data_IF_709585106428
#
_entry.id   IF_709585106428
#
_cell.length_a   1.000
_cell.length_b   1.000
_cell.length_c   1.000
_cell.angle_alpha   90.00
_cell.angle_beta   90.00
_cell.angle_gamma   90.00
#
_symmetry.space_group_name_H-M   'P 1'
#
loop_
_entity.id
_entity.type
_entity.pdbx_description
1 polymer ?
#
# COMPACT_ATOMS: atom_id res chain seq x y z
N UNK A 1 36.11 -23.47 57.58
CA UNK A 1 35.04 -23.31 57.05
C UNK A 1 34.41 -22.07 56.85
N UNK A 2 34.75 -21.04 56.08
CA UNK A 2 34.46 -19.90 56.01
C UNK A 2 33.65 -19.35 54.49
N UNK A 3 33.36 -20.13 53.72
CA UNK A 3 33.61 -19.73 52.06
C UNK A 3 31.99 -20.31 51.32
N UNK A 4 30.81 -20.91 52.21
CA UNK A 4 29.81 -21.20 52.10
C UNK A 4 28.82 -20.08 52.02
N UNK A 5 28.81 -18.94 53.06
CA UNK A 5 28.36 -18.04 53.21
C UNK A 5 28.28 -16.94 52.84
N UNK A 6 29.71 -16.81 52.11
CA UNK A 6 29.77 -15.63 51.05
C UNK A 6 29.48 -15.88 50.23
N UNK A 7 29.35 -17.28 49.47
CA UNK A 7 28.44 -18.29 48.14
C UNK A 7 27.13 -17.65 48.34
N UNK A 8 26.71 -17.41 49.20
CA UNK A 8 24.99 -17.14 49.42
C UNK A 8 24.64 -16.16 49.49
N UNK A 9 25.13 -15.45 50.18
CA UNK A 9 25.26 -13.61 50.07
C UNK A 9 25.55 -13.03 48.27
N UNK A 10 26.25 -13.88 47.88
CA UNK A 10 26.07 -13.17 46.00
C UNK A 10 25.66 -13.73 45.49
N UNK A 11 24.70 -15.21 45.73
CA UNK A 11 23.69 -15.15 45.01
C UNK A 11 22.04 -14.34 44.93
N UNK A 12 21.98 -14.26 46.45
CA UNK A 12 20.96 -13.54 46.60
C UNK A 12 21.21 -12.00 46.38
N UNK A 13 22.57 -11.11 46.38
CA UNK A 13 22.37 -10.30 45.24
C UNK A 13 22.19 -10.24 44.03
N UNK A 14 22.56 -11.61 43.47
CA UNK A 14 21.92 -11.49 41.96
C UNK A 14 20.83 -11.44 41.88
N UNK A 15 20.02 -12.64 42.83
CA UNK A 15 18.79 -12.86 42.66
C UNK A 15 17.91 -11.30 43.00
N UNK A 16 18.19 -10.50 43.34
CA UNK A 16 17.42 -8.96 44.09
C UNK A 16 18.09 -7.91 42.55
N UNK A 17 19.30 -7.89 42.00
CA UNK A 17 19.15 -7.23 40.80
C UNK A 17 18.45 -7.67 39.66
N UNK A 18 18.41 -8.87 39.59
CA UNK A 18 17.53 -9.44 38.37
C UNK A 18 16.39 -9.22 38.89
N UNK A 19 15.30 -9.48 39.93
CA UNK A 19 14.24 -9.23 40.52
C UNK A 19 13.85 -7.44 40.08
N UNK A 20 14.78 -6.61 40.61
CA UNK A 20 15.04 -5.48 40.64
C UNK A 20 14.54 -4.78 39.06
N UNK A 21 14.92 -5.58 37.87
CA UNK A 21 15.22 -4.87 36.39
C UNK A 21 14.07 -5.54 35.75
N UNK A 22 13.99 -6.87 35.97
CA UNK A 22 12.37 -7.27 35.72
C UNK A 22 11.17 -6.32 36.09
N UNK A 23 10.93 -6.17 37.70
CA UNK A 23 10.25 -5.24 37.97
C UNK A 23 10.36 -3.99 37.33
N UNK A 24 11.54 -3.51 37.27
CA UNK A 24 11.76 -2.11 36.42
C UNK A 24 11.12 -2.21 35.04
N UNK A 25 11.75 -3.36 33.85
CA UNK A 25 11.15 -3.49 32.86
C UNK A 25 9.01 -3.90 32.64
N UNK A 26 8.87 -4.16 33.76
CA UNK A 26 7.12 -4.27 34.07
C UNK A 26 6.71 -3.15 34.49
N UNK A 27 7.53 -2.18 35.14
CA UNK A 27 6.64 -1.19 35.06
C UNK A 27 7.10 0.20 34.19
N UNK A 28 7.77 -0.44 32.94
CA UNK A 28 8.18 0.35 32.04
C UNK A 28 7.41 0.21 30.75
N UNK A 29 6.65 -0.59 30.60
CA UNK A 29 5.49 -1.35 29.55
C UNK A 29 4.36 -0.69 29.63
N UNK A 30 4.17 0.13 29.15
CA UNK A 30 2.76 0.73 29.30
C UNK A 30 1.90 0.12 27.66
N UNK A 31 1.44 -0.62 28.45
CA UNK A 31 0.29 -1.38 27.06
C UNK A 31 -0.79 -0.74 26.86
N UNK A 32 -0.71 0.39 25.94
CA UNK A 32 -1.56 1.03 25.53
C UNK A 32 -2.85 -0.05 24.56
N UNK A 33 -4.55 -0.15 25.26
CA UNK A 33 -5.11 -1.00 23.96
C UNK A 33 -5.38 0.04 22.87
N UNK A 34 -5.28 -0.54 21.62
CA UNK A 34 -5.69 -0.08 20.47
C UNK A 34 -6.95 0.75 20.26
N UNK A 35 -7.86 0.73 21.27
CA UNK A 35 -9.34 1.64 21.57
C UNK A 35 -8.74 3.06 22.23
N UNK A 36 -7.88 3.13 22.74
CA UNK A 36 -7.44 4.19 23.63
C UNK A 36 -6.06 5.26 23.31
N UNK A 37 -5.81 5.29 22.11
CA UNK A 37 -5.12 5.81 21.18
C UNK A 37 -5.32 7.83 21.75
N UNK A 38 -4.58 8.69 22.45
CA UNK A 38 -4.89 9.52 22.38
C UNK A 38 -4.93 10.48 20.73
N UNK A 39 -6.95 11.40 21.23
CA UNK A 39 -7.17 11.47 19.73
C UNK A 39 -6.66 12.87 19.41
N UNK A 40 -5.81 13.39 20.85
CA UNK A 40 -4.45 14.36 20.78
C UNK A 40 -3.05 14.23 21.21
N UNK A 41 -2.39 14.68 20.26
CA UNK A 41 -0.89 14.66 20.86
C UNK A 41 -0.58 15.46 21.93
N UNK A 42 0.60 15.54 22.52
CA UNK A 42 1.26 15.99 23.37
C UNK A 42 1.07 17.53 23.86
N UNK A 43 0.59 18.31 22.69
CA UNK A 43 0.70 19.78 22.59
C UNK A 43 -1.02 19.99 22.14
N UNK A 44 -1.90 19.19 22.55
CA UNK A 44 -3.42 19.32 22.51
C UNK A 44 -3.94 19.25 20.99
N UNK A 45 -2.73 18.67 19.90
CA UNK A 45 -3.72 18.69 18.27
C UNK A 45 -4.33 17.79 18.36
N UNK A 46 -5.04 17.45 17.20
CA UNK A 46 -5.24 16.37 16.88
C UNK A 46 -4.22 15.15 16.10
N UNK A 47 -4.28 14.32 16.58
CA UNK A 47 -3.77 12.95 15.86
C UNK A 47 -3.89 12.38 14.99
N UNK A 48 -3.61 12.99 13.78
CA UNK A 48 -3.39 12.58 12.70
C UNK A 48 -3.94 10.62 12.39
N UNK A 49 -5.17 10.59 11.92
CA UNK A 49 -5.93 9.07 11.83
C UNK A 49 -5.65 9.13 10.14
N UNK A 50 -4.59 8.23 9.95
CA UNK A 50 -4.78 8.03 8.36
C UNK A 50 -5.80 7.11 7.83
N UNK A 51 -6.19 6.20 8.43
CA UNK A 51 -7.33 5.63 8.56
C UNK A 51 -8.49 6.72 7.78
N UNK A 52 -9.10 6.89 8.99
CA UNK A 52 -10.33 8.02 9.02
C UNK A 52 -10.21 9.30 7.40
N UNK A 53 -8.76 9.64 7.31
CA UNK A 53 -8.52 10.79 6.49
C UNK A 53 -8.74 10.13 5.11
N UNK A 54 -8.23 8.96 5.17
CA UNK A 54 -8.30 8.22 3.36
C UNK A 54 -10.27 7.76 3.11
N UNK A 55 -10.26 7.25 4.14
CA UNK A 55 -12.06 7.00 4.30
C UNK A 55 -13.06 7.95 3.75
N UNK A 56 -12.34 9.57 3.93
CA UNK A 56 -12.98 10.49 4.15
C UNK A 56 -12.54 11.13 2.10
N UNK A 57 -11.48 10.38 1.56
CA UNK A 57 -11.36 11.30 0.40
C UNK A 57 -11.17 10.23 -0.61
N UNK A 58 -11.80 8.69 -0.19
CA UNK A 58 -11.74 7.83 -0.81
C UNK A 58 -12.91 7.80 -2.07
N UNK A 59 -14.06 7.87 -1.89
CA UNK A 59 -15.35 8.50 -2.88
C UNK A 59 -15.41 9.44 -3.45
N UNK A 60 -14.85 10.85 -2.62
CA UNK A 60 -15.42 11.73 -2.58
C UNK A 60 -14.04 12.45 -3.73
N UNK A 61 -12.60 11.85 -4.13
CA UNK A 61 -11.71 12.39 -4.73
C UNK A 61 -10.56 11.49 -5.48
N UNK A 62 -10.54 10.07 -4.27
CA UNK A 62 -10.00 9.59 -5.66
C UNK A 62 -10.19 8.85 -6.46
N UNK A 63 -11.52 8.41 -6.18
CA UNK A 63 -12.26 7.57 -6.93
C UNK A 63 -12.81 8.35 -8.51
N UNK A 64 -13.21 9.44 -8.22
CA UNK A 64 -13.45 10.63 -9.39
C UNK A 64 -12.35 10.88 -9.98
N UNK A 65 -11.08 11.47 -9.34
CA UNK A 65 -9.64 11.31 -9.93
C UNK A 65 -9.20 10.26 -10.99
N UNK A 66 -9.59 8.96 -10.34
CA UNK A 66 -9.10 8.06 -11.39
C UNK A 66 -10.09 7.95 -12.40
N UNK A 67 -11.32 8.07 -12.20
CA UNK A 67 -12.63 8.01 -13.05
C UNK A 67 -12.41 9.23 -14.47
N UNK A 68 -11.76 10.43 -14.06
CA UNK A 68 -11.38 11.34 -14.95
C UNK A 68 -10.28 11.67 -15.58
N UNK A 69 -9.04 10.76 -14.86
CA UNK A 69 -8.19 11.26 -14.99
C UNK A 69 -6.90 9.87 -15.92
N UNK A 70 -7.55 9.02 -15.22
CA UNK A 70 -7.17 7.62 -16.02
C UNK A 70 -6.97 7.85 -17.81
N UNK A 71 -6.05 7.44 -18.14
CA UNK A 71 -6.25 6.61 -19.80
C UNK A 71 -5.76 5.78 -20.17
N UNK A 72 -6.02 4.91 -20.79
CA UNK A 72 -6.15 3.86 -21.55
C UNK A 72 -4.84 3.02 -21.42
N UNK A 73 -4.41 2.08 -20.90
CA UNK A 73 -3.40 1.28 -20.33
C UNK A 73 -2.73 0.82 -21.64
N UNK A 74 -3.25 0.65 -22.99
CA UNK A 74 -2.44 -0.02 -23.92
C UNK A 74 -1.75 1.19 -24.39
N UNK A 75 -1.95 2.69 -25.17
CA UNK A 75 -0.90 3.47 -25.63
C UNK A 75 -0.01 3.72 -24.39
N UNK A 76 0.25 3.47 -23.31
CA UNK A 76 1.00 4.02 -22.08
C UNK A 76 2.27 2.97 -22.52
N UNK A 77 1.26 1.69 -21.93
CA UNK A 77 2.57 0.29 -22.06
C UNK A 77 3.48 -0.07 -23.48
N UNK A 78 2.64 0.50 -24.95
CA UNK A 78 3.31 0.89 -25.85
C UNK A 78 4.81 1.59 -25.67
N UNK A 79 4.38 3.17 -25.23
CA UNK A 79 4.76 4.23 -24.86
C UNK A 79 6.38 3.71 -23.75
N UNK A 80 5.91 2.99 -22.81
CA UNK A 80 7.02 1.95 -22.09
C UNK A 80 8.37 1.52 -22.20
N UNK A 81 7.61 0.90 -23.48
CA UNK A 81 8.43 -0.20 -24.12
C UNK A 81 9.20 0.35 -25.36
N UNK A 82 8.47 1.23 -25.83
CA UNK A 82 9.05 1.96 -26.86
C UNK A 82 9.82 3.32 -26.88
N UNK A 83 9.52 3.99 -26.09
CA UNK A 83 9.92 5.23 -25.58
C UNK A 83 9.66 5.51 -24.46
N UNK A 84 10.87 5.23 -23.05
CA UNK A 84 10.43 5.18 -22.39
C UNK A 84 10.64 6.59 -21.52
N UNK A 85 11.36 7.57 -21.98
CA UNK A 85 11.82 8.64 -21.63
C UNK A 85 10.52 9.45 -21.98
N UNK A 86 10.03 9.04 -23.14
CA UNK A 86 8.65 9.67 -23.56
C UNK A 86 7.97 9.85 -23.08
N UNK A 87 7.36 8.18 -22.31
CA UNK A 87 6.11 8.26 -21.52
C UNK A 87 5.70 8.63 -20.66
N UNK A 88 6.85 9.10 -19.48
CA UNK A 88 6.60 9.64 -18.13
C UNK A 88 5.99 11.10 -18.41
N UNK A 89 6.22 12.07 -19.19
CA UNK A 89 5.99 13.16 -19.56
C UNK A 89 5.16 13.31 -20.59
N UNK A 90 4.34 12.74 -20.99
CA UNK A 90 3.28 12.22 -21.82
C UNK A 90 2.18 11.91 -21.48
N UNK A 91 2.21 11.17 -20.55
CA UNK A 91 1.24 9.83 -19.77
C UNK A 91 0.82 10.04 -18.42
N UNK A 92 2.21 10.56 -17.62
CA UNK A 92 2.62 10.23 -16.05
C UNK A 92 2.35 11.26 -15.59
N UNK A 93 1.98 11.31 -14.40
CA UNK A 93 2.27 12.23 -13.06
C UNK A 93 3.46 11.87 -12.59
N UNK A 94 3.96 13.10 -12.47
CA UNK A 94 5.24 13.53 -11.04
C UNK A 94 5.34 14.69 -10.82
N UNK A 95 5.22 14.24 -9.06
CA UNK A 95 5.43 15.90 -8.45
C UNK A 95 6.20 16.58 -8.62
N UNK A 96 5.99 17.96 -8.96
CA UNK A 96 6.79 18.69 -9.38
C UNK A 96 8.21 19.05 -8.41
N UNK A 97 7.80 18.58 -7.25
CA UNK A 97 9.05 18.86 -5.81
C UNK A 97 9.94 17.63 -5.64
N UNK A 98 9.26 16.14 -7.20
CA UNK A 98 9.99 15.05 -6.80
C UNK A 98 10.70 14.97 -7.70
N UNK A 99 11.92 13.95 -7.58
CA UNK A 99 12.65 13.39 -8.74
C UNK A 99 12.15 11.95 -9.13
N UNK A 100 11.35 11.56 -8.20
CA UNK A 100 10.77 10.13 -8.03
C UNK A 100 10.09 9.49 -9.15
N UNK A 101 9.96 8.66 -9.21
CA UNK A 101 9.28 7.62 -10.57
C UNK A 101 7.78 8.41 -10.97
N UNK A 102 7.83 8.46 -12.80
CA UNK A 102 6.73 8.65 -13.13
C UNK A 102 5.68 7.48 -12.53
N UNK A 103 4.46 7.89 -12.58
CA UNK A 103 3.08 7.14 -12.07
C UNK A 103 2.03 7.73 -13.12
N UNK A 104 1.13 6.46 -13.72
CA UNK A 104 -0.03 6.58 -14.59
C UNK A 104 -0.97 5.91 -14.03
N UNK A 105 -2.25 7.25 -13.67
CA UNK A 105 -3.42 6.81 -13.76
C UNK A 105 -3.97 5.94 -14.86
N UNK A 106 -4.33 4.68 -15.07
CA UNK A 106 -4.61 4.02 -15.94
C UNK A 106 -6.22 3.16 -15.80
N UNK A 107 -7.01 2.95 -16.94
CA UNK A 107 -7.73 1.76 -16.83
C UNK A 107 -7.72 1.13 -18.23
N UNK A 108 -8.17 -0.49 -18.43
CA UNK A 108 -8.37 -0.70 -19.59
C UNK A 108 -8.56 -1.85 -19.49
N UNK A 109 -8.66 -2.68 -20.37
CA UNK A 109 -8.70 -4.46 -20.60
C UNK A 109 -8.11 -5.39 -20.90
N UNK A 110 -7.27 -6.12 -20.42
CA UNK A 110 -6.94 -7.21 -20.77
C UNK A 110 -7.24 -9.04 -20.37
N UNK A 111 -6.42 -9.44 -21.27
CA UNK A 111 -6.59 -11.18 -21.06
C UNK A 111 -5.71 -11.55 -19.97
N UNK A 112 -6.23 -11.97 -18.68
CA UNK A 112 -4.74 -12.73 -17.87
C UNK A 112 -4.41 -13.74 -18.63
N UNK A 113 -3.25 -13.26 -18.53
CA UNK A 113 -1.84 -14.19 -18.75
C UNK A 113 -1.60 -15.11 -17.61
N UNK A 114 -1.50 -15.11 -16.27
CA UNK A 114 -1.17 -15.64 -15.35
C UNK A 114 -1.56 -15.27 -13.79
N UNK A 115 -2.32 -15.99 -12.77
CA UNK A 115 -2.55 -15.22 -11.66
C UNK A 115 -2.25 -15.94 -10.26
N UNK A 116 -1.71 -15.26 -9.45
CA UNK A 116 -1.30 -15.80 -7.96
C UNK A 116 -2.18 -14.98 -7.64
N UNK A 117 -2.95 -15.98 -7.02
CA UNK A 117 -4.17 -15.24 -6.12
C UNK A 117 -4.07 -16.04 -4.57
N UNK A 118 -3.03 -16.96 -4.23
CA UNK A 118 -3.21 -17.83 -3.16
C UNK A 118 -2.37 -17.15 -1.87
N UNK A 119 -1.74 -16.22 -2.41
CA UNK A 119 -0.61 -15.22 -1.57
C UNK A 119 -1.43 -14.12 -1.17
N UNK A 120 -0.43 -14.00 0.38
CA UNK A 120 -0.96 -12.75 0.98
C UNK A 120 -0.54 -11.42 -0.25
N UNK A 121 0.04 -11.53 -0.96
CA UNK A 121 0.61 -10.57 -2.10
C UNK A 121 -0.28 -11.00 -3.32
N UNK A 122 -1.31 -11.24 -3.56
CA UNK A 122 -2.40 -11.32 -4.68
C UNK A 122 -1.78 -10.76 -5.84
N UNK A 123 -1.47 -11.03 -7.40
CA UNK A 123 -1.56 -10.66 -8.67
C UNK A 123 -1.90 -10.85 -9.53
N UNK A 124 -2.42 -10.49 -10.46
CA UNK A 124 -3.21 -10.74 -11.97
C UNK A 124 -1.96 -10.48 -12.88
N UNK A 125 -1.18 -11.27 -13.63
CA UNK A 125 -0.59 -10.33 -14.69
C UNK A 125 -1.32 -10.61 -16.16
N UNK A 126 -2.24 -9.12 -17.16
CA UNK A 126 -2.93 -9.25 -17.88
C UNK A 126 -1.77 -9.06 -18.86
N UNK A 127 -2.27 -9.35 -20.40
CA UNK A 127 -2.03 -9.00 -21.62
C UNK A 127 -2.72 -7.74 -21.90
N UNK A 128 -2.17 -6.63 -22.18
CA UNK A 128 -3.09 -5.53 -22.83
C UNK A 128 -2.40 -5.13 -24.30
N UNK A 129 -2.66 -5.30 -25.16
CA UNK A 129 -2.92 -5.26 -26.19
C UNK A 129 -0.75 -5.88 -26.91
N UNK A 130 -1.04 -6.77 -26.63
CA UNK A 130 0.95 -7.54 -26.04
C UNK A 130 1.94 -7.18 -25.55
N UNK A 131 1.06 -6.15 -24.57
CA UNK A 131 2.12 -6.15 -23.54
C UNK A 131 1.68 -6.19 -22.15
N UNK A 132 2.48 -6.63 -21.34
CA UNK A 132 2.29 -6.95 -20.01
C UNK A 132 2.05 -6.61 -18.76
N UNK A 133 1.09 -6.32 -18.08
CA UNK A 133 0.99 -5.51 -16.79
C UNK A 133 0.65 -6.69 -15.48
N UNK A 134 1.59 -6.10 -14.04
CA UNK A 134 1.16 -7.06 -13.28
C UNK A 134 -0.07 -5.97 -12.31
N UNK A 135 -0.94 -6.37 -12.28
CA UNK A 135 -2.23 -6.08 -11.46
C UNK A 135 -1.90 -6.72 -10.04
N UNK A 136 -1.75 -5.25 -8.96
CA UNK A 136 -1.55 -5.72 -7.56
C UNK A 136 -3.28 -5.84 -6.84
N UNK A 137 -3.65 -6.98 -6.73
CA UNK A 137 -4.98 -7.33 -5.91
C UNK A 137 -4.95 -7.28 -4.76
N UNK A 138 -4.03 -7.30 -3.80
CA UNK A 138 -3.89 -7.54 -2.51
C UNK A 138 -4.28 -9.05 -1.98
N UNK A 139 -4.49 -9.84 -0.50
CA UNK A 139 -4.66 -8.22 0.56
C UNK A 139 -3.72 -7.10 0.41
N UNK A 140 -2.16 -7.57 0.30
CA UNK A 140 -1.20 -6.89 0.76
C UNK A 140 -0.50 -6.25 -0.89
N UNK A 141 -0.45 -4.90 -0.80
CA UNK A 141 -0.26 -4.28 -2.01
C UNK A 141 1.44 -3.48 -1.34
N UNK A 142 2.02 -3.30 -2.19
CA UNK A 142 3.74 -2.95 -2.39
C UNK A 142 3.78 -1.55 -3.14
N UNK A 143 4.24 -0.88 -2.05
CA UNK A 143 5.03 0.37 -3.14
C UNK A 143 3.89 1.36 -2.69
N UNK A 144 3.98 2.77 -3.50
CA UNK A 144 3.66 4.07 -3.20
C UNK A 144 2.55 4.26 -4.53
N UNK A 145 2.95 3.76 -5.27
CA UNK A 145 2.08 4.40 -6.56
C UNK A 145 0.54 5.00 -6.53
N UNK A 146 -0.35 4.64 -5.63
CA UNK A 146 -1.25 5.01 -5.14
C UNK A 146 -1.66 6.60 -4.57
N UNK A 147 -0.52 7.04 -3.70
CA UNK A 147 -0.76 7.85 -3.07
C UNK A 147 0.36 8.78 -4.21
N UNK A 148 1.02 8.70 -4.78
CA UNK A 148 2.44 9.05 -5.31
C UNK A 148 1.66 9.63 -6.83
N UNK A 149 0.59 9.24 -7.25
CA UNK A 149 0.06 9.74 -8.26
C UNK A 149 -1.46 10.28 -8.53
N UNK A 150 -1.98 10.74 -6.82
CA UNK A 150 -2.68 11.85 -6.66
C UNK A 150 -2.31 13.28 -5.79
N UNK A 151 -2.95 14.31 -7.12
CA UNK A 151 -1.98 15.85 -7.17
C UNK A 151 -2.15 16.22 -5.61
N UNK A 152 -3.80 15.73 -5.22
CA UNK A 152 -3.67 16.46 -3.76
C UNK A 152 -3.24 15.81 -2.80
N UNK A 153 -2.40 14.96 -2.85
CA UNK A 153 -1.98 14.19 -1.71
C UNK A 153 -0.17 14.30 -1.83
N UNK A 154 0.07 15.47 -0.86
CA UNK A 154 1.88 16.13 -0.77
C UNK A 154 2.17 15.69 0.66
N UNK A 155 3.20 15.54 0.81
CA UNK A 155 4.37 15.60 1.93
C UNK A 155 3.70 16.70 2.56
N UNK A 156 3.44 17.45 2.39
CA UNK A 156 2.86 18.77 2.99
C UNK A 156 1.44 18.59 3.88
N UNK A 157 1.05 17.66 3.46
CA UNK A 157 -0.74 16.94 3.96
C UNK A 157 -0.56 16.92 5.39
N UNK A 158 0.74 16.61 5.81
CA UNK A 158 0.65 15.50 6.74
C UNK A 158 2.28 16.10 7.53
N UNK A 159 1.90 16.01 8.66
CA UNK A 159 3.33 16.34 9.82
C UNK A 159 4.33 15.68 9.60
N UNK A 160 4.58 14.15 9.44
CA UNK A 160 6.00 13.97 9.11
C UNK A 160 6.19 12.92 7.91
N UNK A 161 6.89 12.30 7.61
CA UNK A 161 7.17 11.03 6.85
C UNK A 161 6.67 9.71 7.26
N UNK A 162 6.56 9.10 8.72
CA UNK A 162 5.45 8.06 9.22
C UNK A 162 4.26 8.36 8.98
N UNK A 163 3.62 9.38 9.08
CA UNK A 163 2.16 9.81 8.68
C UNK A 163 2.28 9.31 7.28
N UNK A 164 3.66 10.22 6.19
CA UNK A 164 2.98 9.92 5.25
C UNK A 164 3.03 8.53 4.19
N UNK A 165 3.99 7.53 4.91
CA UNK A 165 4.03 6.40 4.53
C UNK A 165 2.55 5.58 4.71
N UNK A 166 2.42 5.75 6.23
CA UNK A 166 1.35 5.47 7.31
C UNK A 166 0.02 5.41 5.68
N UNK A 167 -0.25 6.64 5.29
CA UNK A 167 -1.41 6.82 4.74
C UNK A 167 -1.04 6.44 3.02
N UNK A 168 0.17 5.84 2.69
CA UNK A 168 0.39 5.26 1.54
C UNK A 168 0.12 3.61 1.99
N UNK A 169 -0.15 3.21 2.92
CA UNK A 169 -0.26 2.12 3.49
C UNK A 169 -1.81 2.21 3.45
N UNK A 170 -2.57 3.07 3.85
CA UNK A 170 -4.20 2.85 4.06
C UNK A 170 -5.12 2.81 2.93
N UNK A 171 -4.06 4.31 1.70
CA UNK A 171 -4.36 4.00 0.31
C UNK A 171 -4.50 2.00 -0.21
N UNK A 172 -3.51 1.93 0.12
CA UNK A 172 -2.88 0.76 -0.38
C UNK A 172 -3.93 -0.95 0.09
N UNK A 173 -4.63 -0.20 1.18
CA UNK A 173 -5.39 -1.44 1.82
C UNK A 173 -6.80 -1.24 1.48
N UNK A 174 -7.43 0.18 1.29
CA UNK A 174 -8.09 0.50 0.58
C UNK A 174 -9.15 -0.05 -0.37
N UNK A 175 -7.44 0.34 -1.60
CA UNK A 175 -7.51 -0.03 -2.85
C UNK A 175 -7.85 -1.85 -2.79
N UNK A 176 -6.66 -2.79 -2.16
CA UNK A 176 -6.75 -3.61 -2.29
C UNK A 176 -8.68 -4.37 -1.58
N UNK A 177 -9.10 -3.71 -1.18
CA UNK A 177 -10.78 -3.81 -0.06
C UNK A 177 -11.10 -3.58 -2.04
N UNK A 178 -11.27 -2.63 -2.05
CA UNK A 178 -12.11 -2.64 -3.45
C UNK A 178 -11.99 -3.40 -4.34
N UNK A 179 -10.80 -4.03 -4.85
CA UNK A 179 -10.47 -4.68 -6.49
C UNK A 179 -11.13 -6.06 -5.53
N UNK A 180 -11.25 -6.24 -4.75
CA UNK A 180 -12.03 -7.56 -4.27
C UNK A 180 -13.35 -8.11 -4.19
N UNK A 181 -13.80 -6.55 -4.15
CA UNK A 181 -15.20 -7.03 -4.51
C UNK A 181 -15.79 -7.10 -5.76
N UNK A 182 -14.89 -6.96 -6.58
CA UNK A 182 -15.45 -7.69 -7.83
C UNK A 182 -15.45 -9.26 -8.54
N UNK A 183 -14.29 -9.77 -8.86
CA UNK A 183 -14.49 -11.57 -9.30
C UNK A 183 -14.11 -12.15 -7.94
N UNK A 184 -14.70 -13.42 -8.08
CA UNK A 184 -13.75 -14.09 -7.10
C UNK A 184 -12.49 -14.63 -8.03
N UNK A 185 -12.00 -15.00 -6.58
CA UNK A 185 -10.41 -15.36 -7.19
C UNK A 185 -10.51 -16.23 -7.69
N UNK A 186 -10.98 -17.11 -7.51
CA UNK A 186 -10.91 -18.27 -8.38
C UNK A 186 -11.56 -18.44 -10.02
N UNK A 187 -11.86 -17.34 -10.38
CA UNK A 187 -12.37 -17.41 -11.60
C UNK A 187 -11.20 -16.39 -12.30
N UNK A 188 -10.72 -15.93 -11.53
CA UNK A 188 -9.27 -15.16 -12.20
C UNK A 188 -8.25 -16.23 -12.60
N UNK A 189 -8.25 -16.84 -13.94
CA UNK A 189 -7.52 -17.73 -14.53
C UNK A 189 -7.26 -17.02 -15.89
N UNK A 190 -5.73 -17.83 -16.45
CA UNK A 190 -5.75 -17.58 -17.95
C UNK A 190 -6.58 -18.47 -18.84
N UNK A 191 -6.17 -16.90 -19.96
CA UNK A 191 -7.65 -16.80 -20.74
C UNK A 191 -8.77 -16.20 -20.51
N UNK A 192 -9.01 -15.92 -19.25
CA UNK A 192 -10.04 -14.75 -18.61
C UNK A 192 -10.06 -13.43 -19.40
N UNK A 193 -10.83 -12.69 -19.28
CA UNK A 193 -10.93 -11.17 -19.77
C UNK A 193 -11.00 -10.30 -18.39
N UNK A 194 -10.60 -9.31 -18.58
CA UNK A 194 -10.84 -8.43 -16.97
C UNK A 194 -10.28 -6.85 -17.48
N UNK A 195 -11.77 -5.80 -16.66
CA UNK A 195 -11.32 -4.95 -16.96
C UNK A 195 -11.15 -4.15 -15.89
N UNK A 196 -9.86 -3.52 -15.61
CA UNK A 196 -9.49 -3.02 -14.34
C UNK A 196 -8.96 -1.59 -14.61
N UNK A 197 -8.90 -0.74 -13.62
CA UNK A 197 -8.69 0.76 -13.23
C UNK A 197 -7.24 1.05 -11.97
N UNK A 198 -6.79 1.80 -11.90
CA UNK A 198 -5.92 2.06 -10.91
C UNK A 198 -4.69 2.79 -11.33
N UNK A 199 -3.23 2.64 -10.38
CA UNK A 199 -2.12 3.52 -10.39
C UNK A 199 -1.26 2.51 -10.81
N UNK A 200 -0.24 2.83 -12.03
CA UNK A 200 1.06 2.02 -12.77
C UNK A 200 1.88 2.84 -12.58
N UNK A 201 2.81 1.66 -11.90
CA UNK A 201 4.36 2.49 -12.20
C UNK A 201 4.98 2.10 -13.29
N UNK A 202 6.20 2.60 -13.96
CA UNK A 202 7.42 2.03 -15.20
C UNK A 202 7.47 0.77 -15.69
N UNK A 203 8.12 0.28 -14.38
CA UNK A 203 9.42 -0.70 -14.22
C UNK A 203 9.44 -1.21 -13.02
N UNK A 204 8.99 -2.71 -12.88
CA UNK A 204 7.92 -3.01 -13.98
C UNK A 204 6.85 -2.41 -14.12
N UNK A 205 5.90 -2.60 -15.09
CA UNK A 205 4.48 -2.37 -15.49
C UNK A 205 3.88 -2.86 -14.25
N UNK A 206 3.38 -2.00 -13.31
CA UNK A 206 2.70 -2.91 -11.85
C UNK A 206 1.73 -1.84 -11.81
N UNK A 207 0.42 -2.57 -11.75
CA UNK A 207 -1.05 -1.18 -11.05
C UNK A 207 -1.46 -1.82 -9.83
N UNK A 208 -1.59 -0.73 -8.76
CA UNK A 208 -2.68 -0.73 -8.22
C UNK A 208 -3.51 -0.44 -7.94
N UNK A 209 -4.71 -1.77 -8.40
CA UNK A 209 -5.94 -1.82 -8.80
C UNK A 209 -6.96 -1.05 -8.09
N UNK A 210 -7.04 -0.50 -8.29
CA UNK A 210 -8.91 0.02 -7.34
C UNK A 210 -9.94 -0.32 -7.87
N UNK A 211 -9.82 -0.97 -9.20
CA UNK A 211 -11.30 -1.87 -9.93
C UNK A 211 -10.60 -2.85 -10.57
N UNK A 212 -11.23 -3.97 -10.54
CA UNK A 212 -11.18 -4.87 -11.26
C UNK A 212 -12.75 -5.51 -11.32
N UNK A 213 -12.59 -5.82 -12.75
CA UNK A 213 -13.83 -7.04 -12.92
C UNK A 213 -13.59 -7.75 -14.03
N UNK A 214 -14.33 -9.17 -13.99
CA UNK A 214 -14.50 -10.31 -14.83
C UNK A 214 -15.40 -9.70 -15.69
N UNK A 215 -14.98 -10.32 -17.02
CA UNK A 215 -15.77 -9.95 -18.21
C UNK A 215 -16.36 -11.14 -18.65
N UNK A 216 -17.73 -10.78 -19.25
CA UNK A 216 -17.87 -12.06 -20.14
C UNK A 216 -17.07 -12.70 -20.89
N UNK A 217 -17.04 -14.35 -21.41
CA UNK A 217 -16.25 -14.36 -22.16
C UNK A 217 -16.87 -14.36 -24.02
N UNK A 218 -16.33 -13.89 -24.96
CA UNK A 218 -16.50 -13.13 -25.96
C UNK A 218 -17.54 -14.65 -26.41
N UNK A 219 -18.60 -14.10 -27.23
CA UNK A 219 -19.04 -15.06 -28.01
C UNK A 219 -18.51 -15.92 -28.81
#
# INVERSE_FOLDING_TARGET
MPDVARRRRWWLWRLGLAAACIAFIVRGITVVPDGELATTDANGNPVFEPKAYVASIWDARVLPYLKDKSGDAAPVLVALADQPDQAGPRYGYRARSSDGPWVFAVHGEGRIVAADTGLRHATVTVDVAGHEAVLQIGPVIYGTALRDGLPFLSFDSVANQIQFAQLSHELNDRAAAAARVGPDAAALVPGRRVRFAGMMTAAPPQVTAVQLQLLPDAP
#
